data_IF_206486686493
#
_entry.id   IF_206486686493
#
_cell.length_a   1.000
_cell.length_b   1.000
_cell.length_c   1.000
_cell.angle_alpha   90.00
_cell.angle_beta   90.00
_cell.angle_gamma   90.00
#
_symmetry.space_group_name_H-M   'P 1'
#
loop_
_entity.id
_entity.type
_entity.pdbx_description
1 polymer ?
#
# COMPACT_ATOMS: atom_id res chain seq x y z
N UNK A 1 21.79 4.38 -1.15
CA UNK A 1 20.92 2.65 -1.27
C UNK A 1 19.82 3.77 -1.76
N UNK A 2 18.53 3.17 -2.35
CA UNK A 2 17.43 3.28 -2.36
C UNK A 2 16.57 2.76 -1.29
N UNK A 3 15.77 3.93 -0.69
CA UNK A 3 14.61 2.67 0.25
C UNK A 3 13.50 2.48 -0.04
N UNK A 4 13.20 1.33 0.01
CA UNK A 4 12.28 0.96 -0.60
C UNK A 4 10.84 0.84 0.05
N UNK A 5 9.64 1.60 -0.42
CA UNK A 5 8.74 2.14 0.17
C UNK A 5 7.13 1.00 -0.64
N UNK A 6 6.58 0.25 0.21
CA UNK A 6 5.40 -0.02 -0.39
C UNK A 6 3.93 0.52 0.05
N UNK A 7 3.27 0.87 -0.98
CA UNK A 7 2.35 2.44 -0.85
C UNK A 7 1.27 1.53 -1.14
N UNK A 8 0.43 1.36 -0.06
CA UNK A 8 -1.07 0.12 -0.57
C UNK A 8 -2.47 1.58 -0.44
N UNK A 9 -3.00 1.46 -1.63
CA UNK A 9 -4.35 2.32 -2.16
C UNK A 9 -5.29 1.54 -1.99
N UNK A 10 -6.70 1.84 -1.76
CA UNK A 10 -8.22 1.06 -1.86
C UNK A 10 -8.27 2.05 -3.10
N UNK A 11 -8.27 3.27 -3.24
CA UNK A 11 -9.29 4.01 -3.85
C UNK A 11 -8.80 4.41 -5.31
N UNK A 12 -9.13 5.61 -6.02
CA UNK A 12 -8.74 5.98 -6.91
C UNK A 12 -7.36 6.86 -6.85
N UNK A 13 -6.35 6.58 -7.68
CA UNK A 13 -4.66 6.70 -7.83
C UNK A 13 -4.44 8.41 -7.96
N UNK A 14 -5.89 8.85 -8.02
CA UNK A 14 -5.42 10.57 -8.35
C UNK A 14 -5.69 11.19 -6.87
N UNK A 15 -5.72 11.03 -5.79
CA UNK A 15 -5.75 11.48 -4.71
C UNK A 15 -4.17 11.58 -3.92
N UNK A 16 -3.39 10.54 -4.34
CA UNK A 16 -2.16 9.96 -3.63
C UNK A 16 -0.98 10.10 -4.77
N UNK A 17 -1.16 10.71 -5.61
CA UNK A 17 -0.61 11.02 -6.92
C UNK A 17 0.76 12.30 -6.11
N UNK A 18 0.22 13.16 -5.38
CA UNK A 18 1.05 14.36 -4.53
C UNK A 18 1.93 13.59 -3.42
N UNK A 19 1.32 12.43 -2.84
CA UNK A 19 2.43 11.81 -1.67
C UNK A 19 3.42 10.85 -2.47
N UNK A 20 2.97 10.35 -3.48
CA UNK A 20 3.79 9.61 -4.31
C UNK A 20 5.04 10.23 -4.88
N UNK A 21 4.59 10.96 -5.46
CA UNK A 21 6.07 12.17 -6.27
C UNK A 21 6.54 12.90 -4.61
N UNK A 22 6.07 13.73 -3.71
CA UNK A 22 6.58 13.90 -2.89
C UNK A 22 8.00 12.93 -1.98
N UNK A 23 7.33 11.35 -1.79
CA UNK A 23 8.06 10.34 -1.91
C UNK A 23 9.52 9.82 -2.68
N UNK A 24 8.58 10.20 -3.88
CA UNK A 24 10.02 9.82 -4.68
C UNK A 24 10.99 11.05 -4.98
N UNK A 25 10.72 12.22 -4.53
CA UNK A 25 11.39 13.50 -4.29
C UNK A 25 12.55 12.92 -3.23
N UNK A 26 11.91 12.78 -2.18
CA UNK A 26 12.99 12.33 -1.10
C UNK A 26 13.75 11.04 -1.33
N UNK A 27 13.62 10.40 -2.49
CA UNK A 27 14.65 8.95 -2.90
C UNK A 27 14.48 7.86 -2.63
N UNK A 28 12.90 7.64 -2.26
CA UNK A 28 12.43 6.63 -2.07
C UNK A 28 12.03 6.11 -3.34
N UNK A 29 12.18 4.64 -3.20
CA UNK A 29 11.69 3.53 -4.51
C UNK A 29 10.07 3.17 -4.04
N UNK A 30 9.31 3.72 -4.96
CA UNK A 30 7.75 3.39 -4.43
C UNK A 30 7.25 1.95 -5.07
N UNK A 31 6.61 1.44 -4.24
CA UNK A 31 6.23 0.28 -4.95
C UNK A 31 4.53 0.14 -4.97
N UNK A 32 3.30 1.06 -5.42
CA UNK A 32 2.16 1.20 -5.53
C UNK A 32 1.25 0.28 -5.92
N UNK A 33 0.90 0.18 -4.96
CA UNK A 33 -0.47 -1.61 -4.68
C UNK A 33 -1.92 -1.04 -4.49
N UNK A 34 -2.80 -0.98 -5.95
CA UNK A 34 -4.04 -0.85 -5.80
C UNK A 34 -4.77 -1.88 -5.65
N UNK A 35 -5.52 -1.75 -4.10
CA UNK A 35 -6.31 -2.82 -3.87
C UNK A 35 -7.61 -2.82 -4.43
N UNK A 36 -8.32 -2.07 -4.85
CA UNK A 36 -9.80 -2.49 -5.82
C UNK A 36 -9.08 -2.54 -7.39
N UNK A 37 -7.77 -3.04 -7.86
CA UNK A 37 -7.34 -3.60 -9.20
C UNK A 37 -7.26 -5.30 -8.80
N UNK A 38 -7.21 -5.96 -7.44
CA UNK A 38 -6.90 -7.39 -7.69
C UNK A 38 -5.30 -7.34 -7.66
N UNK A 39 -5.22 -6.28 -7.00
CA UNK A 39 -2.92 -6.37 -7.09
C UNK A 39 -2.39 -7.34 -6.06
N UNK A 40 -1.83 -8.38 -5.91
CA UNK A 40 -1.20 -8.88 -5.34
C UNK A 40 -0.31 -7.95 -4.57
N UNK A 41 -1.05 -8.76 -2.92
CA UNK A 41 0.05 -7.74 -1.56
C UNK A 41 1.69 -8.24 -1.38
N UNK A 42 2.60 -7.97 -1.40
CA UNK A 42 3.82 -8.48 -1.18
C UNK A 42 4.34 -9.56 -0.34
N UNK A 43 4.58 -10.80 -0.68
CA UNK A 43 4.56 -12.21 0.08
C UNK A 43 5.33 -11.86 1.30
N UNK A 44 6.52 -10.86 0.96
CA UNK A 44 8.07 -11.19 1.80
C UNK A 44 7.91 -9.09 1.99
N UNK A 45 7.72 -9.21 3.64
CA UNK A 45 8.80 -7.82 3.82
C UNK A 45 9.45 -7.37 4.14
N UNK A 46 10.82 -9.02 3.71
CA UNK A 46 12.05 -8.26 3.78
C UNK A 46 12.15 -7.34 2.52
N UNK A 47 13.20 -6.19 2.72
CA UNK A 47 13.85 -5.60 2.11
C UNK A 47 12.67 -4.70 1.89
N UNK A 48 11.85 -4.17 2.58
CA UNK A 48 11.46 -3.03 2.37
C UNK A 48 11.35 -1.92 3.67
N UNK A 49 12.10 -0.85 3.47
CA UNK A 49 12.06 -0.21 4.25
C UNK A 49 11.03 0.98 4.65
N UNK A 50 10.09 0.92 4.06
CA UNK A 50 9.05 1.38 5.08
C UNK A 50 7.66 0.75 4.38
N UNK A 51 6.39 0.58 4.66
CA UNK A 51 5.11 0.41 4.25
C UNK A 51 4.30 1.73 4.87
N UNK A 52 3.34 2.33 3.67
CA UNK A 52 2.43 3.04 4.02
C UNK A 52 1.03 3.01 3.38
N UNK A 53 0.09 2.84 4.36
CA UNK A 53 -1.54 2.40 4.02
C UNK A 53 -2.54 3.99 4.14
N UNK A 54 -3.04 3.58 3.03
CA UNK A 54 -3.98 4.65 3.21
C UNK A 54 -5.34 4.50 3.69
N UNK A 55 -6.27 5.69 4.38
CA UNK A 55 -7.04 5.22 4.69
C UNK A 55 -8.11 5.42 3.82
N UNK A 56 -9.14 4.62 3.39
CA UNK A 56 -10.33 4.83 3.07
C UNK A 56 -11.55 4.74 3.45
N UNK A 57 -12.50 4.55 3.41
CA UNK A 57 -14.06 4.04 4.20
C UNK A 57 -13.75 2.29 4.50
N UNK A 58 -12.63 2.18 4.57
CA UNK A 58 -12.12 0.90 5.30
C UNK A 58 -12.72 1.02 6.42
N UNK A 59 -14.21 0.15 7.42
CA UNK A 59 -14.77 0.35 8.34
C UNK A 59 -13.69 -1.37 9.12
N UNK A 60 -12.82 -1.04 9.34
CA UNK A 60 -11.79 -1.95 10.62
C UNK A 60 -12.10 -3.34 11.32
N UNK A 61 -13.89 -2.84 11.49
CA UNK A 61 -14.47 -3.75 12.31
C UNK A 61 -15.23 -4.57 11.65
N UNK A 62 -15.23 -4.70 10.60
CA UNK A 62 -16.12 -4.85 9.23
C UNK A 62 -15.32 -6.47 8.96
N UNK A 63 -15.26 -7.45 10.06
CA UNK A 63 -14.74 -8.90 10.41
C UNK A 63 -15.75 -9.83 9.44
N UNK A 64 -16.75 -9.47 9.41
CA UNK A 64 -17.71 -10.04 8.88
C UNK A 64 -17.58 -10.46 7.36
N UNK A 65 -16.19 -9.79 6.35
CA UNK A 65 -15.69 -10.08 5.57
C UNK A 65 -14.52 -10.88 5.93
N UNK A 66 -14.47 -11.61 6.26
CA UNK A 66 -13.23 -12.72 6.71
C UNK A 66 -12.51 -12.45 8.15
N UNK A 67 -11.42 -13.39 8.31
CA UNK A 67 -10.30 -13.52 8.21
C UNK A 67 -9.44 -14.73 7.37
N UNK A 68 -8.49 -13.70 6.40
CA UNK A 68 -7.73 -14.51 5.80
C UNK A 68 -7.69 -15.57 6.30
N UNK A 69 -8.18 -17.16 6.12
CA UNK A 69 -7.26 -18.22 6.67
C UNK A 69 -5.91 -18.57 5.89
N UNK A 70 -4.77 -18.24 6.80
CA UNK A 70 -3.31 -18.52 6.40
C UNK A 70 -3.71 -20.16 6.47
N UNK A 71 -3.78 -20.60 4.99
CA UNK A 71 -3.37 -22.04 4.91
C UNK A 71 -1.41 -22.44 4.99
#
# INVERSE_FOLDING_TARGET
>A
MRKRLVFVQRGKAEDTKALEDALKGHGWDLETIVLSKDEPLPKSLENIDGLLITGSDLNVYDQSVAPLAVY
#
